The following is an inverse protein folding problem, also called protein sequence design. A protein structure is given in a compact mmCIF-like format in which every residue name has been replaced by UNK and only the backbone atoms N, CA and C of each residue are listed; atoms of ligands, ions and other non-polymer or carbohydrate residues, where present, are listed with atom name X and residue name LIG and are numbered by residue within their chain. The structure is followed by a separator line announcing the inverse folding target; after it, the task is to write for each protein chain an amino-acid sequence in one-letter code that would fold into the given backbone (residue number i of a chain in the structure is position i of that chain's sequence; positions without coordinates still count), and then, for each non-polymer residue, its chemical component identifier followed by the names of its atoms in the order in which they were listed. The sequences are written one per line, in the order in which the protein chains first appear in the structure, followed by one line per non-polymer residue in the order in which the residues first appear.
data_IF_893888638234
#
_entry.id   IF_893888638234
#
_cell.length_a   1.000
_cell.length_b   1.000
_cell.length_c   1.000
_cell.angle_alpha   90.00
_cell.angle_beta   90.00
_cell.angle_gamma   90.00
#
_symmetry.space_group_name_H-M   'P 1'
#
loop_
_entity.id
_entity.type
_entity.pdbx_description
1 polymer ?
#
# COMPACT_ATOMS: atom_id res chain seq x y z
N UNK A 1 30.14 8.60 34.33
CA UNK A 1 29.45 10.01 34.57
C UNK A 1 27.96 9.11 34.45
N UNK A 2 26.72 9.38 35.26
CA UNK A 2 25.67 9.29 35.30
C UNK A 2 24.65 10.54 34.58
N UNK A 3 24.11 10.36 33.15
CA UNK A 3 23.47 11.26 32.90
C UNK A 3 22.33 11.73 33.59
N UNK A 4 22.34 12.65 34.52
CA UNK A 4 20.71 13.43 35.07
C UNK A 4 20.03 13.67 33.63
N UNK A 5 19.13 13.06 33.59
CA UNK A 5 18.18 13.69 32.08
C UNK A 5 16.87 13.85 33.32
N UNK A 6 16.01 14.49 32.41
CA UNK A 6 15.09 15.19 32.92
C UNK A 6 13.96 13.83 32.31
N UNK A 7 12.92 13.47 32.84
CA UNK A 7 11.89 13.17 32.41
C UNK A 7 10.57 13.85 31.32
N UNK A 8 10.53 13.26 30.23
CA UNK A 8 9.62 14.42 29.69
C UNK A 8 8.62 12.70 29.56
N UNK A 9 7.75 12.68 30.35
CA UNK A 9 6.17 10.91 30.16
C UNK A 9 5.48 11.52 29.19
N UNK A 10 5.06 12.39 28.96
CA UNK A 10 4.54 13.28 27.66
C UNK A 10 4.69 12.86 26.18
N UNK A 11 5.95 12.72 26.07
CA UNK A 11 6.37 12.17 24.95
C UNK A 11 6.32 10.55 24.95
N UNK A 12 5.53 10.24 25.82
CA UNK A 12 6.25 8.73 25.71
C UNK A 12 4.48 8.16 25.72
N UNK A 13 3.65 8.99 25.92
CA UNK A 13 2.09 9.02 25.57
C UNK A 13 1.70 9.10 24.04
N UNK A 14 0.93 8.03 23.21
CA UNK A 14 0.23 8.23 22.33
C UNK A 14 -1.02 8.92 22.10
N UNK A 15 -1.06 9.24 21.00
CA UNK A 15 -2.24 10.02 20.46
C UNK A 15 -3.23 9.23 21.06
N UNK A 16 -3.22 7.75 21.08
CA UNK A 16 -4.42 7.17 20.98
C UNK A 16 -4.50 7.44 22.72
N UNK A 17 -3.74 7.22 23.59
CA UNK A 17 -3.96 7.67 25.06
C UNK A 17 -4.59 8.85 25.51
N UNK A 18 -4.16 9.54 25.07
CA UNK A 18 -4.08 11.30 24.75
C UNK A 18 -6.10 11.22 24.42
N UNK A 19 -6.02 10.79 23.42
CA UNK A 19 -7.23 10.52 22.84
C UNK A 19 -8.48 10.18 24.19
N UNK A 20 -8.55 8.85 24.69
CA UNK A 20 -9.09 8.39 25.71
C UNK A 20 -9.10 9.56 27.03
N UNK A 21 -8.21 10.04 27.52
CA UNK A 21 -8.10 10.65 28.76
C UNK A 21 -8.88 11.88 28.76
N UNK A 22 -8.74 12.17 27.09
CA UNK A 22 -9.59 13.85 26.75
C UNK A 22 -10.88 13.25 26.70
N UNK A 23 -11.36 12.29 26.31
CA UNK A 23 -12.85 11.77 26.60
C UNK A 23 -13.89 11.89 27.90
N UNK A 24 -12.58 10.77 28.43
CA UNK A 24 -12.76 10.84 30.21
C UNK A 24 -12.96 11.60 30.96
N UNK A 25 -12.08 13.13 30.48
CA UNK A 25 -12.81 14.00 31.17
C UNK A 25 -13.58 15.15 30.48
N UNK A 26 -14.39 14.81 29.56
CA UNK A 26 -15.58 15.56 28.49
C UNK A 26 -14.42 16.67 27.33
N UNK A 27 -13.68 16.46 27.79
CA UNK A 27 -12.36 18.10 26.69
C UNK A 27 -12.70 17.53 25.16
N UNK A 28 -13.89 17.50 24.63
CA UNK A 28 -13.91 17.12 23.16
C UNK A 28 -13.40 17.68 22.01
N UNK A 29 -12.57 19.14 22.33
CA UNK A 29 -12.11 19.67 21.19
C UNK A 29 -10.35 18.76 21.57
N UNK A 30 -9.58 18.68 22.66
CA UNK A 30 -9.02 17.60 22.32
C UNK A 30 -8.48 16.30 22.13
N UNK A 31 -10.07 15.54 22.64
CA UNK A 31 -10.09 14.18 22.01
C UNK A 31 -10.45 13.94 20.11
N UNK A 32 -10.94 15.29 19.51
CA UNK A 32 -10.72 15.28 18.25
C UNK A 32 -9.40 15.86 17.51
N UNK A 33 -8.62 16.43 18.00
CA UNK A 33 -7.04 16.72 18.01
C UNK A 33 -6.13 15.52 17.84
N UNK A 34 -6.13 14.68 19.03
CA UNK A 34 -5.99 13.31 19.23
C UNK A 34 -6.11 12.29 18.19
N UNK A 35 -7.65 12.29 17.92
CA UNK A 35 -8.02 11.55 17.35
C UNK A 35 -7.36 11.69 15.37
N UNK A 36 -6.89 13.09 15.27
CA UNK A 36 -6.43 12.90 13.78
C UNK A 36 -4.89 12.96 14.13
N UNK A 37 -4.33 12.93 15.66
CA UNK A 37 -3.08 12.96 15.67
C UNK A 37 -2.55 11.35 15.36
N UNK A 38 -3.60 10.39 15.66
CA UNK A 38 -2.92 8.88 15.59
C UNK A 38 -2.74 9.22 14.19
N UNK A 39 -3.01 9.24 13.00
CA UNK A 39 -3.04 9.53 11.56
C UNK A 39 -2.09 10.55 11.14
N UNK A 40 -1.91 11.40 11.82
CA UNK A 40 -0.56 12.42 11.75
C UNK A 40 0.73 12.08 12.22
N UNK A 41 0.62 10.90 13.21
CA UNK A 41 2.45 10.58 13.51
C UNK A 41 1.98 8.93 13.20
N UNK A 42 1.04 8.50 12.17
CA UNK A 42 1.83 7.58 11.69
C UNK A 42 1.41 7.59 9.91
N UNK A 43 1.18 8.77 9.67
CA UNK A 43 1.59 8.99 8.45
C UNK A 43 2.92 8.73 7.71
N UNK A 44 4.17 9.67 7.92
CA UNK A 44 5.37 10.09 7.76
C UNK A 44 5.73 8.61 8.29
N UNK A 45 5.69 8.14 9.13
CA UNK A 45 6.11 6.31 9.53
C UNK A 45 6.05 5.52 8.31
N UNK A 46 4.18 5.71 7.85
CA UNK A 46 4.39 4.90 6.41
C UNK A 46 4.91 5.23 5.04
N UNK A 47 4.71 6.42 4.57
CA UNK A 47 5.65 6.95 3.78
C UNK A 47 6.92 6.73 4.07
N UNK A 48 7.84 6.86 4.30
CA UNK A 48 9.35 6.26 4.90
C UNK A 48 9.27 4.65 4.63
N UNK A 49 8.19 3.70 5.05
CA UNK A 49 8.19 2.52 4.60
C UNK A 49 7.93 2.25 3.13
N UNK A 50 7.12 3.19 2.76
CA UNK A 50 7.53 3.15 1.26
C UNK A 50 8.10 3.39 0.40
N UNK A 51 9.00 4.69 0.67
CA UNK A 51 10.00 4.88 0.18
C UNK A 51 10.96 3.90 0.47
N UNK A 52 11.57 3.28 1.92
CA UNK A 52 12.57 2.67 1.78
C UNK A 52 12.01 1.26 1.26
N UNK A 53 11.39 0.47 0.81
CA UNK A 53 10.87 -0.50 0.38
C UNK A 53 11.40 -0.28 -1.18
N UNK A 54 10.83 1.05 -1.69
CA UNK A 54 10.88 1.45 -3.48
C UNK A 54 13.02 1.33 -3.66
N UNK A 55 13.41 1.83 -2.50
CA UNK A 55 15.18 2.13 -2.32
C UNK A 55 16.07 0.16 -2.29
N UNK A 56 15.16 -0.65 -1.81
CA UNK A 56 15.40 -1.69 -1.47
C UNK A 56 15.34 -2.14 -2.93
N UNK A 57 13.91 -2.20 -3.50
CA UNK A 57 14.26 -2.99 -5.02
C UNK A 57 14.90 -1.83 -5.80
N UNK A 58 15.16 -0.51 -6.06
CA UNK A 58 15.90 0.05 -6.64
C UNK A 58 17.62 -0.46 -6.81
N UNK A 59 18.17 -0.77 -5.30
CA UNK A 59 19.21 -1.54 -4.85
C UNK A 59 19.41 -2.59 -5.71
N UNK A 60 18.53 -3.68 -5.42
CA UNK A 60 18.14 -4.91 -6.13
C UNK A 60 18.40 -4.88 -7.92
N UNK A 61 17.54 -4.08 -8.09
CA UNK A 61 17.51 -4.47 -9.50
C UNK A 61 18.97 -3.69 -10.01
N UNK A 62 19.63 -2.74 -9.57
CA UNK A 62 20.97 -2.29 -9.86
C UNK A 62 22.14 -2.97 -9.95
N UNK A 63 21.32 -3.82 -8.89
CA UNK A 63 22.71 -4.96 -8.50
C UNK A 63 22.71 -6.47 -9.45
N UNK A 64 21.44 -6.68 -9.34
CA UNK A 64 20.95 -8.02 -9.54
C UNK A 64 20.15 -7.90 -10.89
N UNK A 65 19.67 -7.00 -11.46
CA UNK A 65 18.89 -6.86 -12.53
C UNK A 65 16.65 -6.74 -12.33
N UNK A 66 16.28 -6.43 -13.20
CA UNK A 66 14.75 -6.35 -12.50
C UNK A 66 14.12 -7.83 -12.38
N UNK A 67 14.01 -9.07 -12.89
CA UNK A 67 13.72 -9.98 -12.76
C UNK A 67 14.41 -10.45 -11.17
N UNK A 68 15.11 -10.04 -10.73
CA UNK A 68 15.78 -10.25 -8.82
C UNK A 68 14.85 -9.45 -8.24
N UNK A 69 14.09 -8.15 -8.87
CA UNK A 69 12.84 -7.45 -8.34
C UNK A 69 11.48 -8.51 -7.84
N UNK A 70 11.29 -8.46 -9.11
CA UNK A 70 10.12 -9.84 -9.12
C UNK A 70 10.51 -11.04 -8.23
N UNK A 71 11.24 -11.80 -8.29
CA UNK A 71 11.82 -12.80 -7.51
C UNK A 71 11.56 -12.19 -5.69
N UNK A 72 12.05 -11.30 -5.58
CA UNK A 72 11.77 -10.61 -3.83
C UNK A 72 10.74 -10.29 -3.69
N UNK A 73 9.58 -9.64 -4.68
CA UNK A 73 8.30 -9.78 -4.76
C UNK A 73 7.28 -11.06 -4.21
N UNK A 74 8.12 -11.67 -4.69
CA UNK A 74 7.44 -13.24 -4.77
C UNK A 74 7.63 -13.93 -3.78
N UNK A 75 9.05 -13.72 -3.07
CA UNK A 75 8.99 -14.46 -2.13
C UNK A 75 8.65 -13.85 -1.03
N UNK A 76 8.69 -12.47 -0.62
CA UNK A 76 7.67 -11.74 0.39
C UNK A 76 6.07 -12.18 0.14
N UNK A 77 5.69 -12.44 -0.81
CA UNK A 77 4.36 -12.65 -1.16
C UNK A 77 3.91 -14.15 -0.36
N UNK A 78 5.62 -15.34 -1.05
CA UNK A 78 4.97 -16.34 -0.12
C UNK A 78 4.79 -16.55 1.02
N UNK A 79 5.67 -15.54 1.61
CA UNK A 79 5.84 -15.51 3.14
C UNK A 79 5.15 -14.79 4.04
N UNK A 80 4.50 -14.24 3.48
CA UNK A 80 3.62 -13.08 4.02
C UNK A 80 1.94 -12.84 4.09
N UNK A 81 1.82 -12.46 2.60
CA UNK A 81 0.81 -12.67 1.81
C UNK A 81 0.00 -14.06 1.47
N UNK A 82 0.56 -14.75 1.46
CA UNK A 82 0.01 -16.60 1.59
C UNK A 82 -0.47 -16.55 2.64
N UNK A 83 0.02 -16.75 3.62
CA UNK A 83 -0.42 -17.35 5.04
C UNK A 83 -2.27 -16.52 5.33
N UNK A 84 -2.01 -15.65 4.78
CA UNK A 84 -3.27 -14.65 5.16
C UNK A 84 -4.13 -14.71 4.09
N UNK A 85 -4.47 -15.31 3.04
CA UNK A 85 -5.23 -15.09 1.94
C UNK A 85 -5.47 -16.91 1.97
N UNK A 86 -4.66 -17.91 2.59
CA UNK A 86 -5.22 -19.29 2.79
C UNK A 86 -5.68 -19.19 4.50
N UNK A 87 -5.78 -18.77 5.06
CA UNK A 87 -6.45 -18.21 6.21
C UNK A 87 -8.01 -17.73 5.52
N UNK A 88 -7.91 -17.12 4.80
CA UNK A 88 -9.66 -16.34 4.32
C UNK A 88 -10.00 -17.85 3.38
N UNK A 89 -9.01 -18.22 2.41
CA UNK A 89 -9.90 -19.05 1.76
C UNK A 89 -10.45 -20.40 2.26
N UNK A 90 -9.93 -20.58 3.55
CA UNK A 90 -10.12 -21.69 4.21
C UNK A 90 -11.48 -21.51 4.81
N UNK A 91 -11.89 -20.21 5.03
CA UNK A 91 -13.31 -19.77 5.58
C UNK A 91 -14.31 -19.80 4.25
N UNK A 92 -13.92 -20.02 2.92
CA UNK A 92 -14.79 -19.59 1.66
C UNK A 92 -15.58 -18.06 1.41
N UNK A 93 -14.69 -17.25 2.45
CA UNK A 93 -15.46 -15.66 2.08
C UNK A 93 -14.63 -14.83 1.55
N UNK A 94 -14.60 -14.63 0.57
CA UNK A 94 -14.47 -13.29 -0.45
C UNK A 94 -15.17 -11.87 0.12
N UNK A 95 -16.28 -12.21 0.72
CA UNK A 95 -16.72 -11.11 1.60
C UNK A 95 -15.55 -10.71 3.21
N UNK A 96 -15.55 -11.67 3.85
CA UNK A 96 -14.40 -11.51 4.75
C UNK A 96 -12.76 -10.74 3.84
N UNK A 97 -12.51 -11.23 2.85
CA UNK A 97 -11.40 -10.45 1.98
C UNK A 97 -11.87 -9.08 1.66
N UNK A 98 -13.13 -8.97 1.21
CA UNK A 98 -13.53 -7.34 0.70
C UNK A 98 -13.11 -6.37 2.08
N UNK A 99 -13.65 -6.91 3.15
CA UNK A 99 -13.40 -6.49 4.27
C UNK A 99 -12.15 -5.72 4.56
N UNK A 100 -11.07 -7.06 4.97
CA UNK A 100 -9.87 -6.84 4.97
C UNK A 100 -9.17 -5.89 3.81
N UNK A 101 -9.14 -6.03 2.50
CA UNK A 101 -8.67 -5.26 1.86
C UNK A 101 -9.19 -3.63 2.03
N UNK A 102 -10.47 -3.40 2.17
CA UNK A 102 -11.31 -2.21 2.21
C UNK A 102 -10.33 -1.53 3.92
N UNK A 103 -10.03 -2.17 4.73
CA UNK A 103 -9.06 -1.61 5.98
C UNK A 103 -7.67 -1.65 5.73
N UNK A 104 -7.17 -2.16 4.94
CA UNK A 104 -5.85 -2.26 4.31
C UNK A 104 -5.68 -1.07 3.58
N UNK A 105 -6.20 -0.34 2.44
CA UNK A 105 -6.70 0.53 1.86
C UNK A 105 -6.49 1.52 2.76
N UNK A 106 -7.64 1.55 3.60
CA UNK A 106 -7.93 2.62 4.74
C UNK A 106 -6.68 2.77 5.39
N UNK A 107 -6.43 1.47 5.83
CA UNK A 107 -5.03 2.37 6.61
C UNK A 107 -4.05 2.28 6.04
N UNK A 108 -3.53 2.18 4.75
CA UNK A 108 -2.16 2.76 3.48
C UNK A 108 -2.78 4.41 3.48
N UNK A 109 -4.00 4.60 3.98
CA UNK A 109 -4.11 6.21 3.24
C UNK A 109 -4.84 6.58 1.72
N UNK A 110 -5.15 5.11 1.16
CA UNK A 110 -5.74 5.21 -0.58
C UNK A 110 -7.11 6.07 -0.10
N UNK A 111 -7.21 7.03 -1.11
CA UNK A 111 -8.48 7.70 -1.62
C UNK A 111 -9.23 6.55 -2.64
N UNK A 112 -10.36 6.03 -2.23
CA UNK A 112 -10.72 5.19 -3.47
C UNK A 112 -12.58 5.21 -3.19
N UNK A 113 -13.08 4.55 -4.40
CA UNK A 113 -14.87 4.07 -4.17
C UNK A 113 -14.64 2.81 -4.15
N UNK A 114 -15.66 2.02 -3.99
CA UNK A 114 -16.19 0.73 -3.74
C UNK A 114 -17.30 0.59 -4.44
N UNK A 115 -17.26 -0.42 -5.39
CA UNK A 115 -18.39 -0.77 -6.79
C UNK A 115 -18.79 -2.48 -6.31
N UNK A 116 -19.83 -2.59 -6.35
CA UNK A 116 -20.26 -4.01 -6.06
C UNK A 116 -21.01 -4.02 -7.24
N UNK A 117 -21.11 -5.17 -8.13
CA UNK A 117 -21.89 -5.94 -9.35
C UNK A 117 -22.48 -6.98 -8.79
N UNK A 118 -22.68 -7.93 -9.77
CA UNK A 118 -23.46 -9.11 -8.99
C UNK A 118 -22.21 -10.07 -9.18
N UNK A 119 -20.95 -10.41 -9.97
CA UNK A 119 -19.52 -11.08 -10.08
C UNK A 119 -18.65 -10.39 -9.09
N UNK A 120 -18.74 -9.42 -9.04
CA UNK A 120 -16.95 -8.96 -7.82
C UNK A 120 -17.44 -7.11 -7.06
N UNK A 121 -16.76 -7.55 -6.15
CA UNK A 121 -16.29 -5.59 -5.99
C UNK A 121 -15.42 -5.25 -6.27
N UNK A 122 -15.47 -4.08 -6.85
CA UNK A 122 -14.34 -3.20 -7.46
C UNK A 122 -13.68 -2.29 -6.62
N UNK A 123 -12.76 -2.11 -6.29
CA UNK A 123 -11.94 -1.12 -5.28
C UNK A 123 -11.14 0.05 -6.49
N UNK A 124 -11.49 0.99 -6.60
CA UNK A 124 -11.12 2.23 -7.74
C UNK A 124 -10.42 3.19 -7.10
N UNK A 125 -9.24 3.16 -6.84
CA UNK A 125 -8.05 4.37 -6.53
C UNK A 125 -7.95 5.09 -7.00
N UNK A 126 -8.46 6.15 -6.27
CA UNK A 126 -8.45 7.52 -7.05
C UNK A 126 -7.10 8.18 -6.38
N UNK A 127 -6.75 7.58 -5.84
CA UNK A 127 -5.23 8.58 -5.27
C UNK A 127 -4.43 6.90 -4.30
N UNK A 128 -3.44 6.25 -5.30
CA UNK A 128 -2.63 5.15 -4.01
C UNK A 128 -1.60 5.84 -3.52
N UNK A 129 -1.84 5.88 -1.94
CA UNK A 129 -0.86 6.35 -0.91
C UNK A 129 0.24 5.76 -0.91
N UNK A 130 0.55 4.69 -1.92
CA UNK A 130 2.25 4.36 -2.32
C UNK A 130 2.58 4.44 -3.12
N UNK A 131 2.35 3.64 -4.19
CA UNK A 131 3.10 3.47 -6.22
C UNK A 131 2.64 5.19 -6.84
N UNK A 132 1.42 5.23 -6.09
CA UNK A 132 0.74 7.02 -6.67
C UNK A 132 1.23 8.18 -6.30
N UNK A 133 1.41 8.10 -4.63
CA UNK A 133 2.44 9.06 -4.12
C UNK A 133 3.85 9.23 -4.41
N UNK A 134 4.11 7.89 -5.40
CA UNK A 134 5.76 8.15 -5.39
C UNK A 134 5.46 9.16 -6.68
N UNK A 135 4.89 8.45 -7.83
CA UNK A 135 4.63 9.36 -8.85
C UNK A 135 4.63 10.62 -8.91
N UNK A 136 3.19 11.05 -7.63
CA UNK A 136 3.20 12.38 -7.72
C UNK A 136 3.81 13.19 -6.99
N UNK A 137 4.73 12.79 -6.36
CA UNK A 137 6.00 13.63 -5.34
C UNK A 137 7.64 13.13 -6.59
N UNK A 138 7.13 12.91 -7.41
CA UNK A 138 8.15 12.47 -8.63
C UNK A 138 9.42 12.08 -7.86
N UNK A 139 8.86 11.03 -7.12
CA UNK A 139 10.49 10.10 -6.73
C UNK A 139 10.72 8.96 -7.37
N UNK A 140 10.19 8.36 -8.56
CA UNK A 140 10.41 7.77 -9.03
C UNK A 140 11.90 8.23 -10.49
N UNK A 141 12.68 7.89 -11.02
CA UNK A 141 13.94 7.70 -11.33
C UNK A 141 13.24 8.53 -12.89
N UNK A 142 12.67 8.42 -13.53
CA UNK A 142 11.64 9.12 -14.10
C UNK A 142 11.57 10.67 -13.98
N UNK A 143 11.42 11.13 -12.95
CA UNK A 143 11.06 12.32 -12.52
C UNK A 143 12.67 12.45 -11.78
N UNK A 144 12.48 14.31 -11.88
CA UNK A 144 13.80 14.96 -11.31
C UNK A 144 13.32 16.09 -10.15
N UNK A 145 11.42 15.50 -9.85
CA UNK A 145 11.18 16.31 -8.77
C UNK A 145 11.58 16.33 -7.34
N UNK A 146 12.16 15.25 -7.15
CA UNK A 146 12.77 14.28 -6.29
C UNK A 146 14.26 14.08 -5.83
N UNK A 147 14.45 14.22 -4.71
CA UNK A 147 16.50 13.64 -4.49
C UNK A 147 16.10 12.23 -4.09
N UNK A 148 14.75 11.39 -3.92
CA UNK A 148 14.60 10.22 -3.84
C UNK A 148 14.72 9.66 -5.81
N UNK A 149 15.35 8.69 -6.05
CA UNK A 149 15.26 8.04 -7.29
C UNK A 149 14.86 6.13 -7.40
N UNK A 150 13.60 6.38 -7.12
CA UNK A 150 12.82 5.06 -7.42
C UNK A 150 12.99 4.19 -8.28
N UNK A 151 13.73 3.13 -8.45
CA UNK A 151 13.68 2.40 -9.97
C UNK A 151 12.19 2.68 -10.71
N UNK A 152 12.59 2.65 -12.00
CA UNK A 152 11.20 2.15 -12.40
C UNK A 152 11.25 0.42 -13.86
N UNK A 153 10.84 -0.17 -13.69
CA UNK A 153 11.16 -1.55 -14.54
C UNK A 153 10.84 -1.04 -15.95
N UNK A 154 11.48 -1.44 -16.39
CA UNK A 154 11.30 -1.13 -18.30
C UNK A 154 10.87 -2.93 -19.15
N UNK A 155 10.88 -3.94 -18.11
CA UNK A 155 10.64 -5.23 -18.71
C UNK A 155 8.90 -4.98 -19.40
N UNK A 156 8.91 -5.59 -20.07
CA UNK A 156 7.03 -5.87 -20.52
C UNK A 156 6.67 -7.35 -19.90
N UNK A 157 6.36 -7.15 -18.99
CA UNK A 157 5.82 -8.45 -18.05
C UNK A 157 4.42 -8.75 -17.82
N UNK A 158 3.60 -9.57 -17.35
CA UNK A 158 2.78 -9.64 -17.01
C UNK A 158 2.57 -8.91 -15.18
N UNK A 159 3.54 -9.11 -14.36
CA UNK A 159 4.06 -8.26 -13.21
C UNK A 159 4.44 -7.66 -13.23
N UNK A 160 4.66 -6.74 -14.19
CA UNK A 160 4.39 -5.01 -14.88
C UNK A 160 3.01 -4.90 -15.59
N UNK A 161 2.17 -4.95 -15.56
CA UNK A 161 1.26 -4.60 -16.08
C UNK A 161 1.66 -4.59 -17.44
N UNK A 162 2.55 -4.82 -18.28
CA UNK A 162 2.95 -4.91 -19.22
C UNK A 162 3.40 -3.72 -19.82
N UNK A 163 3.94 -3.11 -19.26
CA UNK A 163 4.24 -1.54 -19.03
C UNK A 163 5.84 -0.66 -18.27
N UNK A 164 6.08 0.17 -18.67
CA UNK A 164 6.95 0.47 -17.00
C UNK A 164 6.44 1.35 -16.07
N UNK A 165 6.50 0.93 -14.84
CA UNK A 165 5.93 0.89 -13.82
C UNK A 165 7.51 0.94 -12.62
N UNK A 166 6.85 1.72 -11.65
CA UNK A 166 7.88 1.65 -10.29
C UNK A 166 8.28 0.33 -9.62
N UNK A 167 9.34 0.11 -9.60
CA UNK A 167 9.55 -0.87 -8.99
C UNK A 167 9.01 -1.22 -7.68
N UNK A 168 8.51 -0.29 -7.16
CA UNK A 168 7.54 -0.71 -5.91
C UNK A 168 6.35 -1.56 -6.57
N UNK A 169 5.73 -0.84 -7.40
CA UNK A 169 4.28 -1.24 -7.62
C UNK A 169 4.35 -2.87 -8.03
N UNK A 170 5.52 -3.25 -8.65
CA UNK A 170 5.31 -4.36 -8.77
C UNK A 170 4.28 -5.33 -8.26
N UNK A 171 4.72 -5.34 -6.86
CA UNK A 171 4.12 -6.51 -5.55
C UNK A 171 2.27 -6.13 -6.31
N UNK A 172 2.07 -5.45 -6.76
CA UNK A 172 0.66 -5.16 -6.80
C UNK A 172 -0.04 -6.29 -8.03
N UNK A 173 0.56 -6.05 -8.89
CA UNK A 173 0.38 -7.34 -10.00
C UNK A 173 0.25 -8.66 -9.54
N UNK A 174 1.58 -8.73 -8.36
CA UNK A 174 1.61 -10.44 -8.12
C UNK A 174 0.68 -10.49 -6.87
N UNK A 175 0.92 -9.83 -5.93
CA UNK A 175 -0.22 -9.78 -4.93
C UNK A 175 -1.34 -9.97 -5.27
N UNK A 176 -2.14 -9.23 -5.92
CA UNK A 176 -3.68 -9.20 -6.46
C UNK A 176 -3.94 -9.38 -7.86
N UNK A 177 -3.19 -10.22 -8.02
CA UNK A 177 -3.66 -10.90 -9.66
C UNK A 177 -3.00 -12.32 -9.38
N UNK A 178 -1.61 -12.13 -9.96
CA UNK A 178 -1.14 -13.49 -10.38
C UNK A 178 -0.91 -14.41 -9.66
N UNK A 179 -0.42 -14.18 -8.12
CA UNK A 179 -0.07 -15.35 -7.60
C UNK A 179 -1.00 -15.78 -6.34
N UNK A 180 -1.99 -15.04 -6.25
CA UNK A 180 -3.52 -15.59 -5.21
C UNK A 180 -3.62 -16.47 -6.46
N UNK A 181 -3.82 -16.46 -7.70
CA UNK A 181 -4.35 -17.73 -9.02
C UNK A 181 -3.47 -18.46 -9.01
N UNK A 182 -2.16 -18.67 -9.16
CA UNK A 182 -0.84 -19.54 -9.01
C UNK A 182 -1.16 -20.23 -7.52
N UNK A 183 -1.80 -19.90 -6.19
CA UNK A 183 -1.74 -20.51 -4.96
C UNK A 183 -3.27 -21.21 -5.24
N UNK A 184 -3.53 -21.40 -6.29
CA UNK A 184 -5.55 -22.18 -6.58
C UNK A 184 -6.55 -20.94 -6.30
N UNK A 185 -6.78 -20.22 -5.94
CA UNK A 185 -7.30 -18.81 -5.93
C UNK A 185 -7.61 -18.00 -6.56
N UNK A 186 -8.16 -17.91 -7.69
CA UNK A 186 -8.42 -17.19 -8.83
C UNK A 186 -9.29 -15.92 -8.58
N UNK A 187 -9.41 -15.17 -7.53
CA UNK A 187 -10.56 -14.24 -6.54
C UNK A 187 -10.12 -12.94 -7.13
N UNK A 188 -8.76 -12.74 -7.10
CA UNK A 188 -8.31 -11.09 -7.23
C UNK A 188 -8.26 -10.97 -8.58
N UNK A 189 -8.40 -9.40 -9.58
CA UNK A 189 -7.91 -9.16 -10.60
C UNK A 189 -7.25 -7.74 -10.21
N UNK A 190 -6.09 -7.56 -11.25
CA UNK A 190 -5.83 -5.76 -10.75
C UNK A 190 -5.70 -5.39 -11.86
N UNK A 191 -5.94 -4.06 -12.17
CA UNK A 191 -5.33 -3.39 -13.24
C UNK A 191 -4.52 -1.68 -12.79
N UNK A 192 -3.44 -1.48 -13.72
CA UNK A 192 -2.47 -0.15 -13.35
C UNK A 192 -2.87 0.96 -13.60
N UNK A 193 -3.05 2.27 -12.92
CA UNK A 193 -3.60 3.14 -13.35
C UNK A 193 -1.96 4.23 -13.13
N UNK A 194 -2.00 5.30 -14.06
CA UNK A 194 -0.97 5.85 -13.83
C UNK A 194 -0.75 7.09 -12.46
N UNK A 195 -2.43 7.27 -12.60
CA UNK A 195 -2.94 8.26 -11.67
C UNK A 195 -2.48 9.86 -11.73
N UNK A 196 -1.43 10.26 -12.34
CA UNK A 196 -0.23 11.27 -12.44
C UNK A 196 0.01 11.36 -13.35
N UNK A 197 0.31 12.53 -13.67
CA UNK A 197 0.93 13.06 -15.27
C UNK A 197 2.67 13.27 -14.60
N UNK A 198 3.28 13.66 -15.63
CA UNK A 198 4.39 14.10 -15.67
C UNK A 198 4.83 15.21 -14.03
N UNK A 199 4.41 16.04 -14.23
CA UNK A 199 4.47 17.02 -13.41
C UNK A 199 4.03 16.62 -11.92
N UNK A 200 2.94 15.46 -11.65
CA UNK A 200 2.61 15.33 -10.03
C UNK A 200 1.38 15.92 -10.13
N UNK A 201 0.72 16.39 -11.21
CA UNK A 201 -0.83 16.67 -11.18
C UNK A 201 -1.87 15.52 -11.48
N UNK A 202 -2.82 14.91 -11.13
CA UNK A 202 -4.13 13.61 -10.99
C UNK A 202 -4.44 14.13 -12.46
N UNK A 203 -4.70 12.85 -12.66
CA UNK A 203 -5.11 12.20 -14.47
C UNK A 203 -5.80 11.34 -14.15
N UNK A 204 -7.24 11.22 -14.53
CA UNK A 204 -8.25 10.42 -14.42
C UNK A 204 -7.97 8.31 -14.85
N UNK A 205 -6.87 8.66 -14.49
CA UNK A 205 -6.41 7.16 -14.62
C UNK A 205 -6.13 5.97 -13.32
N UNK A 206 -6.91 5.62 -12.80
CA UNK A 206 -7.35 5.13 -11.05
C UNK A 206 -6.38 3.55 -11.65
N UNK A 207 -5.82 3.20 -10.42
CA UNK A 207 -5.09 1.48 -10.51
C UNK A 207 -7.13 1.02 -9.80
N UNK A 208 -6.94 -0.23 -10.36
CA UNK A 208 -8.20 -1.03 -9.92
C UNK A 208 -7.83 -2.27 -9.29
N UNK A 209 -8.37 -2.48 -8.49
CA UNK A 209 -8.33 -4.32 -7.71
C UNK A 209 -9.84 -4.83 -7.53
N UNK A 210 -9.96 -5.90 -7.99
CA UNK A 210 -11.18 -6.64 -8.33
C UNK A 210 -11.27 -7.55 -7.30
N UNK A 211 -11.97 -8.17 -6.15
CA UNK A 211 -12.36 -9.51 -5.62
C UNK A 211 -13.93 -9.83 -6.30
N UNK A 212 -13.54 -10.85 -6.67
CA UNK A 212 -14.82 -11.64 -7.34
C UNK A 212 -15.15 -12.09 -6.12
N UNK A 213 -16.51 -12.77 -6.14
CA UNK A 213 -18.01 -13.29 -5.34
C UNK A 213 -17.19 -15.37 -5.67
N UNK A 214 -17.06 -15.79 -6.70
CA UNK A 214 -16.41 -16.78 -6.98
C UNK A 214 -14.69 -17.06 -7.85
N UNK A 215 -14.27 -17.84 -6.89
CA UNK A 215 -13.02 -18.05 -8.35
C UNK A 215 -13.35 -18.40 -9.41
N UNK A 216 -12.72 -17.68 -10.44
CA UNK A 216 -12.80 -17.56 -11.76
C UNK A 216 -12.93 -19.09 -12.49
N UNK A 217 -11.59 -19.87 -12.44
CA UNK A 217 -10.70 -20.90 -12.40
C UNK A 217 -10.65 -21.71 -11.29
#
# INVERSE_FOLDING_TARGET
MAMKGRELPELAKTALEKCHAAIECGDRAEAKKQAQAIWDEWRPLHDLYVDMSGLFCTFIRDKLGEKAVEEVWRYIGEQLWRPLLEQMKQTGSTELLVIVYAQFLRAHGHRFTVVEDDEKTSFIMHFCASGGMLMRDGKNEDSQRSPINIAVMQTKADWTFNQPISSYCVHSALWMDIMPREWGWDVFESSFGRQFDEQGQPIDAPCIASIYKKPRS
#
